data_IF_312786965566
#
_entry.id   IF_312786965566
#
_cell.length_a   1.000
_cell.length_b   1.000
_cell.length_c   1.000
_cell.angle_alpha   90.00
_cell.angle_beta   90.00
_cell.angle_gamma   90.00
#
_symmetry.space_group_name_H-M   'P 1'
#
loop_
_entity.id
_entity.type
_entity.pdbx_description
1 polymer ?
#
# COMPACT_ATOMS: atom_id res chain seq x y z
N UNK A 1 3.51 4.22 10.87
CA UNK A 1 2.24 5.21 10.45
C UNK A 1 1.33 3.60 9.43
N UNK A 2 0.79 3.14 10.05
CA UNK A 2 0.20 2.15 9.35
C UNK A 2 -0.96 2.48 8.88
N UNK A 3 -1.17 3.11 8.09
CA UNK A 3 -2.41 4.15 7.32
C UNK A 3 -3.17 3.05 6.34
N UNK A 4 -4.10 2.67 6.97
CA UNK A 4 -5.38 2.27 6.01
C UNK A 4 -5.36 1.33 4.63
N UNK A 5 -4.17 1.33 4.16
CA UNK A 5 -3.96 0.62 3.42
C UNK A 5 -4.16 -1.03 3.25
N UNK A 6 -3.70 -1.25 4.50
CA UNK A 6 -3.73 -2.96 4.64
C UNK A 6 -4.96 -3.45 4.89
N UNK A 7 -6.12 -2.54 5.28
CA UNK A 7 -7.66 -2.83 5.42
C UNK A 7 -7.89 -3.82 3.83
N UNK A 8 -7.47 -3.41 2.98
CA UNK A 8 -7.72 -4.22 1.06
C UNK A 8 -7.13 -5.77 1.00
N UNK A 9 -6.31 -5.78 1.63
CA UNK A 9 -5.61 -7.34 1.04
C UNK A 9 -6.08 -8.06 2.50
N UNK A 10 -7.13 -8.18 3.53
CA UNK A 10 -7.12 -8.90 4.26
C UNK A 10 -9.42 -9.44 4.07
N UNK A 11 -9.66 -8.65 3.14
CA UNK A 11 -11.35 -8.55 3.22
C UNK A 11 -11.69 -10.39 2.64
N UNK A 12 -11.07 -10.96 2.04
CA UNK A 12 -11.78 -12.38 1.43
C UNK A 12 -11.44 -13.33 2.47
N UNK A 13 -11.19 -13.33 3.51
CA UNK A 13 -10.80 -14.50 4.65
C UNK A 13 -11.39 -14.73 6.10
N UNK A 14 -11.92 -13.92 6.18
CA UNK A 14 -12.38 -14.31 8.03
C UNK A 14 -13.45 -13.92 7.87
N UNK A 15 -14.14 -14.65 7.89
CA UNK A 15 -15.85 -15.24 8.32
C UNK A 15 -15.84 -15.89 10.02
N UNK A 16 -16.32 -14.76 10.67
CA UNK A 16 -16.60 -15.66 12.28
C UNK A 16 -15.54 -16.56 12.87
N UNK A 17 -14.93 -15.94 13.94
CA UNK A 17 -14.89 -16.18 15.67
C UNK A 17 -14.18 -14.99 16.14
N UNK A 18 -15.41 -14.71 17.59
CA UNK A 18 -14.56 -13.83 18.19
C UNK A 18 -13.63 -12.70 18.12
N UNK A 19 -14.54 -11.68 18.71
CA UNK A 19 -14.37 -10.55 19.23
C UNK A 19 -14.71 -10.57 20.35
N UNK A 20 -14.29 -10.82 21.50
CA UNK A 20 -14.54 -10.62 22.92
C UNK A 20 -13.11 -10.38 23.79
N UNK A 21 -13.59 -8.57 24.12
CA UNK A 21 -13.35 -7.86 25.35
C UNK A 21 -11.87 -8.39 25.82
N UNK A 22 -10.37 -7.85 26.09
CA UNK A 22 -9.91 -7.44 27.23
C UNK A 22 -9.54 -6.01 26.95
N UNK A 23 -10.07 -4.96 27.59
CA UNK A 23 -9.65 -3.98 27.93
C UNK A 23 -8.70 -4.16 29.72
N UNK A 24 -7.46 -4.49 29.14
CA UNK A 24 -6.49 -4.80 30.72
C UNK A 24 -5.30 -3.58 31.14
N UNK A 25 -6.04 -2.52 32.21
CA UNK A 25 -5.19 -2.02 32.82
C UNK A 25 -4.31 -2.97 33.40
N UNK A 26 -3.35 -2.56 33.49
CA UNK A 26 -2.19 -2.64 34.16
C UNK A 26 -1.04 -1.87 34.87
N UNK A 27 -1.58 -0.83 35.37
CA UNK A 27 -0.86 -0.34 36.59
C UNK A 27 0.39 -1.14 36.94
N UNK A 28 1.77 -1.38 36.81
CA UNK A 28 2.68 -1.62 37.04
C UNK A 28 3.34 -0.39 38.45
N UNK A 29 3.18 -0.31 39.49
CA UNK A 29 3.95 0.60 40.32
C UNK A 29 5.62 -0.30 40.81
N UNK A 30 6.37 0.52 40.17
CA UNK A 30 7.71 -0.03 40.97
C UNK A 30 8.19 1.08 41.42
N UNK A 31 8.19 1.38 42.72
CA UNK A 31 8.86 2.66 43.33
C UNK A 31 10.34 2.17 43.39
N UNK A 32 11.63 2.17 42.87
CA UNK A 32 12.54 1.94 43.48
C UNK A 32 13.55 3.76 43.23
N UNK A 33 13.61 4.19 43.93
CA UNK A 33 14.80 5.50 44.10
C UNK A 33 15.87 4.96 43.90
N UNK A 34 16.30 5.14 43.01
CA UNK A 34 17.86 5.13 42.50
C UNK A 34 18.14 6.60 41.85
N UNK A 35 18.49 6.98 42.36
CA UNK A 35 19.86 8.11 42.29
C UNK A 35 20.37 8.15 40.55
N UNK A 36 20.30 7.67 39.64
CA UNK A 36 20.89 7.90 38.11
C UNK A 36 20.54 8.80 37.39
N UNK A 37 21.94 9.32 36.55
CA UNK A 37 22.49 10.83 36.82
C UNK A 37 21.59 10.72 35.17
N UNK A 38 21.09 12.15 34.46
CA UNK A 38 20.54 12.41 33.52
C UNK A 38 21.24 12.35 32.75
N UNK A 39 21.83 11.04 32.01
CA UNK A 39 22.24 10.80 30.49
C UNK A 39 21.11 11.24 29.54
N UNK A 40 21.40 12.65 28.92
CA UNK A 40 20.21 12.87 27.64
C UNK A 40 20.93 11.09 26.70
N UNK A 41 19.89 10.60 26.16
CA UNK A 41 20.40 9.69 24.93
C UNK A 41 20.19 10.35 23.98
N UNK A 42 21.84 10.15 23.56
CA UNK A 42 22.12 11.68 22.21
C UNK A 42 20.63 11.02 21.00
N UNK A 43 20.60 9.46 20.98
CA UNK A 43 19.99 9.20 19.93
C UNK A 43 18.58 10.03 19.88
N UNK A 44 18.36 10.63 20.85
CA UNK A 44 17.03 11.44 20.80
C UNK A 44 16.51 12.41 20.14
N UNK A 45 17.45 13.25 19.85
CA UNK A 45 17.68 14.04 18.58
C UNK A 45 18.36 13.49 17.45
N UNK A 46 18.77 12.49 17.17
CA UNK A 46 19.34 12.39 15.73
C UNK A 46 18.23 11.61 15.15
N UNK A 47 18.39 11.89 13.98
CA UNK A 47 17.02 11.73 12.68
C UNK A 47 18.28 11.08 11.90
N UNK A 48 17.98 9.65 11.70
CA UNK A 48 18.44 8.64 10.90
C UNK A 48 17.51 8.43 9.32
N UNK A 49 18.34 8.16 8.11
CA UNK A 49 17.64 8.16 7.08
C UNK A 49 16.92 7.03 6.97
N UNK A 50 15.86 6.82 6.26
CA UNK A 50 15.07 5.32 6.07
C UNK A 50 15.39 4.17 5.97
N UNK A 51 15.43 3.24 6.90
CA UNK A 51 15.71 1.88 7.10
C UNK A 51 17.03 1.92 8.18
N UNK A 52 17.44 3.30 8.61
CA UNK A 52 18.23 3.16 9.66
C UNK A 52 18.05 3.74 11.28
N UNK A 53 18.42 3.17 12.25
CA UNK A 53 18.56 3.32 13.71
C UNK A 53 19.30 4.02 14.35
N UNK A 54 19.25 4.79 15.26
CA UNK A 54 20.32 5.32 15.32
C UNK A 54 20.82 4.50 17.21
N UNK A 55 22.02 4.08 17.23
CA UNK A 55 22.44 3.46 18.38
C UNK A 55 23.47 4.27 19.02
N UNK A 56 23.72 3.88 20.33
CA UNK A 56 25.07 4.33 20.91
C UNK A 56 26.47 3.50 20.44
N UNK A 57 27.51 4.11 19.83
CA UNK A 57 28.63 2.96 19.89
C UNK A 57 29.38 2.97 21.02
N UNK A 58 30.42 2.00 21.31
CA UNK A 58 31.60 2.11 22.44
C UNK A 58 31.84 3.24 23.39
N UNK A 59 31.96 4.38 22.67
CA UNK A 59 32.11 6.03 23.01
C UNK A 59 30.73 6.64 23.66
N UNK A 60 29.39 5.82 23.35
CA UNK A 60 28.06 6.70 23.68
C UNK A 60 27.96 7.42 22.89
N UNK A 61 28.34 7.82 21.66
CA UNK A 61 28.14 8.47 20.75
C UNK A 61 27.45 8.19 20.05
N UNK A 62 26.13 9.24 19.49
CA UNK A 62 24.89 8.16 18.32
C UNK A 62 24.98 8.33 17.23
N UNK A 63 25.07 6.98 16.53
CA UNK A 63 25.40 6.59 15.45
C UNK A 63 24.23 5.83 14.39
N UNK A 64 24.08 6.14 13.59
CA UNK A 64 22.94 5.76 12.24
C UNK A 64 23.70 4.80 11.74
N UNK A 65 22.87 3.47 11.93
CA UNK A 65 23.37 1.81 11.39
C UNK A 65 22.66 1.29 10.75
N UNK A 66 22.50 1.03 9.76
CA UNK A 66 21.11 -0.34 9.30
C UNK A 66 20.37 -0.89 10.27
N UNK A 67 18.89 -0.90 9.94
CA UNK A 67 18.45 -1.88 10.95
C UNK A 67 18.83 -2.70 11.34
N UNK A 68 18.74 -3.20 12.07
CA UNK A 68 19.93 -4.14 13.05
C UNK A 68 18.45 -5.74 13.18
N UNK A 69 17.55 -5.45 13.52
CA UNK A 69 16.65 -6.84 13.95
C UNK A 69 15.04 -5.95 13.03
N UNK A 70 14.90 -7.10 12.42
CA UNK A 70 13.14 -7.12 11.33
C UNK A 70 12.18 -7.95 11.77
N UNK A 71 11.15 -7.86 12.70
CA UNK A 71 10.55 -9.05 12.96
C UNK A 71 10.19 -10.37 11.10
N UNK A 72 10.16 -11.09 11.45
CA UNK A 72 9.50 -12.32 10.94
C UNK A 72 7.78 -12.47 11.29
N UNK A 73 7.60 -12.02 10.01
CA UNK A 73 5.71 -11.97 9.88
C UNK A 73 5.92 -13.50 10.10
N UNK A 74 4.80 -14.39 10.87
CA UNK A 74 4.13 -15.03 10.63
C UNK A 74 2.98 -15.38 9.37
N UNK A 75 2.51 -14.37 8.73
CA UNK A 75 1.67 -14.53 7.47
C UNK A 75 2.71 -14.52 6.30
N UNK A 76 2.80 -15.47 5.21
CA UNK A 76 3.49 -15.43 4.04
C UNK A 76 3.18 -14.64 3.08
N UNK A 77 2.23 -14.02 3.22
CA UNK A 77 1.71 -12.58 2.40
C UNK A 77 2.77 -11.42 2.88
N UNK A 78 3.36 -11.19 3.71
CA UNK A 78 3.71 -10.22 4.19
C UNK A 78 5.38 -10.58 3.19
N UNK A 79 5.85 -11.81 3.05
CA UNK A 79 6.57 -11.93 2.16
C UNK A 79 7.22 -10.95 1.23
N UNK A 80 8.20 -10.51 0.19
CA UNK A 80 8.12 -9.71 -0.60
C UNK A 80 9.03 -10.53 -1.59
N UNK A 81 8.50 -10.35 -2.91
CA UNK A 81 8.79 -10.43 -4.56
C UNK A 81 9.93 -9.22 -5.34
N UNK A 82 11.14 -9.30 -5.45
CA UNK A 82 11.46 -7.74 -6.11
C UNK A 82 11.67 -8.06 -7.82
N UNK A 83 11.50 -7.14 -8.56
CA UNK A 83 12.03 -7.40 -9.73
C UNK A 83 12.91 -7.88 -10.00
N UNK A 84 14.16 -8.32 -9.38
CA UNK A 84 14.82 -9.00 -9.67
C UNK A 84 14.39 -10.36 -9.47
N UNK A 85 13.05 -11.30 -9.54
CA UNK A 85 13.05 -12.06 -8.63
C UNK A 85 13.92 -12.85 -7.62
N UNK A 86 13.70 -11.76 -6.61
CA UNK A 86 14.27 -12.24 -5.06
C UNK A 86 13.30 -12.49 -4.23
N UNK A 87 13.11 -13.30 -3.46
CA UNK A 87 12.05 -13.32 -2.62
C UNK A 87 13.06 -12.91 -0.96
N UNK A 88 12.29 -11.97 -0.43
CA UNK A 88 12.52 -11.78 0.82
C UNK A 88 11.57 -11.83 2.12
N UNK A 89 11.93 -12.45 3.12
CA UNK A 89 10.83 -12.47 4.45
C UNK A 89 10.07 -11.51 4.57
N UNK A 90 10.29 -10.17 4.40
CA UNK A 90 9.60 -9.00 4.54
C UNK A 90 10.30 -7.82 4.08
N UNK A 91 9.46 -7.03 4.08
CA UNK A 91 10.27 -5.49 3.07
C UNK A 91 11.41 -4.88 4.07
N UNK A 92 11.37 -5.01 5.15
CA UNK A 92 11.92 -4.39 5.87
C UNK A 92 13.44 -5.37 5.54
N UNK A 93 13.38 -6.37 5.55
CA UNK A 93 14.82 -7.33 4.94
C UNK A 93 15.32 -6.70 3.85
N UNK A 94 14.19 -6.69 2.83
CA UNK A 94 14.71 -6.31 1.69
C UNK A 94 15.58 -4.70 2.15
N UNK A 95 14.91 -3.58 2.43
CA UNK A 95 15.48 -1.87 2.85
C UNK A 95 16.78 -2.40 3.62
N UNK A 96 16.76 -3.50 4.34
CA UNK A 96 17.92 -3.32 5.69
C UNK A 96 18.98 -3.74 4.11
N UNK A 97 18.95 -5.14 3.29
CA UNK A 97 19.97 -5.52 2.43
C UNK A 97 20.45 -4.15 1.51
N UNK A 98 18.83 -3.05 0.82
CA UNK A 98 19.85 -2.16 0.00
C UNK A 98 20.86 -1.24 0.81
N UNK A 99 20.54 -0.98 2.97
CA UNK A 99 21.39 -0.04 3.41
C UNK A 99 22.20 -0.15 3.35
N UNK A 100 23.00 -1.78 3.53
CA UNK A 100 24.14 -2.58 3.87
C UNK A 100 24.80 -2.69 2.54
N UNK A 101 24.08 -2.71 1.75
CA UNK A 101 24.72 -2.47 0.26
C UNK A 101 25.53 -1.23 -0.34
N UNK A 102 24.58 -0.31 0.20
CA UNK A 102 24.93 1.19 -0.32
C UNK A 102 26.26 1.25 0.66
N UNK A 103 26.23 0.90 1.87
CA UNK A 103 27.36 1.81 2.67
C UNK A 103 28.74 0.62 2.77
N UNK A 104 28.53 -0.36 1.79
CA UNK A 104 29.27 -1.50 1.72
C UNK A 104 29.51 -2.27 3.07
N UNK A 105 28.64 -2.44 3.61
CA UNK A 105 28.93 -3.76 5.07
C UNK A 105 28.96 -4.42 4.88
N UNK A 106 29.62 -5.85 5.46
CA UNK A 106 29.93 -6.90 5.62
C UNK A 106 28.96 -7.65 5.15
N UNK A 107 28.17 -7.30 5.94
CA UNK A 107 26.29 -8.07 5.74
C UNK A 107 25.78 -7.86 4.34
N UNK A 108 26.34 -7.24 3.38
CA UNK A 108 25.77 -7.09 1.88
C UNK A 108 26.33 -8.36 1.28
N UNK A 109 25.10 -8.95 0.97
CA UNK A 109 25.18 -10.62 0.27
C UNK A 109 24.65 -9.89 -1.07
N UNK A 110 23.83 -9.05 -1.61
CA UNK A 110 23.14 -8.75 -2.44
C UNK A 110 23.23 -7.59 -3.38
N UNK A 111 24.42 -7.19 -4.25
CA UNK A 111 24.75 -5.58 -4.61
C UNK A 111 23.82 -5.02 -5.11
N UNK A 112 23.45 -6.02 -6.25
CA UNK A 112 22.59 -5.50 -6.91
C UNK A 112 20.95 -5.36 -6.41
N UNK A 113 20.22 -5.16 -5.05
CA UNK A 113 19.56 -4.94 -4.21
C UNK A 113 19.27 -3.64 -4.71
N UNK A 114 20.18 -2.86 -4.47
CA UNK A 114 20.23 -1.01 -3.97
C UNK A 114 19.62 -0.57 -5.24
N UNK A 115 19.78 -0.79 -6.61
CA UNK A 115 18.91 -0.69 -7.67
C UNK A 115 17.75 -1.41 -8.00
N UNK A 116 17.32 -2.19 -7.16
CA UNK A 116 16.19 -3.47 -7.25
C UNK A 116 14.82 -2.83 -6.56
N UNK A 117 13.27 -3.22 -6.89
CA UNK A 117 12.18 -2.54 -6.54
C UNK A 117 11.45 -3.46 -6.01
N UNK A 118 10.85 -3.65 -4.76
CA UNK A 118 9.21 -4.89 -4.44
C UNK A 118 8.88 -4.34 -5.63
N UNK A 119 8.36 -5.99 -6.32
CA UNK A 119 7.42 -6.04 -7.18
C UNK A 119 6.17 -6.15 -6.66
N UNK A 120 6.11 -7.49 -5.71
CA UNK A 120 4.91 -7.55 -5.19
C UNK A 120 4.98 -8.51 -3.86
N UNK A 121 3.92 -8.14 -2.84
CA UNK A 121 3.79 -9.02 -1.42
C UNK A 121 3.59 -10.58 -2.34
N UNK A 122 4.06 -11.50 -1.56
CA UNK A 122 4.00 -12.86 -1.46
C UNK A 122 5.58 -13.41 -1.57
N UNK A 123 5.64 -14.26 -1.76
CA UNK A 123 6.83 -14.84 -2.01
C UNK A 123 6.99 -14.93 -3.90
N UNK A 124 8.55 -14.97 -4.53
CA UNK A 124 8.67 -14.79 -5.67
C UNK A 124 7.79 -16.66 -6.49
N UNK A 125 6.91 -16.17 -7.63
CA UNK A 125 6.26 -17.29 -8.26
C UNK A 125 5.91 -16.46 -10.07
N UNK A 126 5.61 -17.23 -10.77
CA UNK A 126 5.48 -17.41 -11.90
C UNK A 126 3.73 -17.09 -12.07
N UNK A 127 3.93 -15.54 -12.23
CA UNK A 127 2.42 -15.30 -12.23
C UNK A 127 1.59 -15.56 -14.07
N UNK A 128 2.07 -15.90 -14.90
CA UNK A 128 1.97 -15.79 -16.10
C UNK A 128 2.28 -14.70 -17.09
N UNK A 129 1.76 -14.26 -18.23
CA UNK A 129 1.38 -13.32 -19.22
C UNK A 129 0.12 -13.06 -19.32
N UNK A 130 0.02 -11.78 -18.78
CA UNK A 130 -1.43 -11.66 -19.46
C UNK A 130 -1.79 -11.39 -20.57
N UNK A 131 -3.04 -12.37 -20.89
CA UNK A 131 -3.14 -12.53 -22.94
C UNK A 131 -3.88 -11.19 -23.03
N UNK A 132 -3.78 -11.10 -24.09
CA UNK A 132 -4.97 -9.79 -25.06
C UNK A 132 -6.25 -10.09 -24.72
N UNK A 133 -6.60 -11.07 -24.50
CA UNK A 133 -7.63 -11.47 -24.02
C UNK A 133 -8.90 -11.47 -22.64
N UNK A 134 -7.39 -11.36 -21.42
CA UNK A 134 -7.43 -11.07 -20.06
C UNK A 134 -7.41 -9.67 -20.40
N UNK A 135 -6.75 -8.83 -20.93
CA UNK A 135 -6.60 -7.40 -21.02
C UNK A 135 -7.49 -6.86 -21.27
N UNK A 136 -8.65 -7.47 -22.35
CA UNK A 136 -9.98 -6.63 -22.64
C UNK A 136 -10.18 -7.14 -22.13
N UNK A 137 -11.25 -7.74 -21.39
CA UNK A 137 -12.07 -8.25 -20.47
C UNK A 137 -11.85 -7.31 -18.45
N UNK A 138 -10.80 -7.49 -18.52
CA UNK A 138 -9.88 -6.70 -17.17
C UNK A 138 -10.52 -5.32 -16.47
N UNK A 139 -10.79 -4.43 -17.76
CA UNK A 139 -11.33 -3.20 -17.05
C UNK A 139 -12.63 -3.39 -16.71
N UNK A 140 -13.34 -3.58 -16.89
CA UNK A 140 -14.89 -4.94 -16.83
C UNK A 140 -15.12 -5.19 -15.45
N UNK A 141 -14.14 -6.04 -15.37
CA UNK A 141 -13.99 -7.03 -13.83
C UNK A 141 -13.76 -5.90 -12.84
N UNK A 142 -12.69 -5.40 -12.78
CA UNK A 142 -12.13 -4.20 -12.39
C UNK A 142 -12.92 -3.54 -11.84
N UNK A 143 -13.70 -2.58 -12.66
CA UNK A 143 -14.48 -1.51 -12.29
C UNK A 143 -15.72 -2.25 -11.44
N UNK A 144 -16.43 -3.26 -11.94
CA UNK A 144 -17.34 -4.33 -10.93
C UNK A 144 -16.82 -4.38 -9.48
N UNK A 145 -15.68 -5.16 -9.59
CA UNK A 145 -14.70 -5.14 -8.29
C UNK A 145 -14.64 -4.16 -7.03
N UNK A 146 -14.37 -2.77 -8.04
CA UNK A 146 -14.28 -1.74 -7.01
C UNK A 146 -15.25 -1.37 -6.44
N UNK A 147 -16.55 -1.25 -7.60
CA UNK A 147 -17.64 -1.38 -7.19
C UNK A 147 -18.81 -2.32 -5.65
N UNK A 148 -18.12 -3.47 -5.91
CA UNK A 148 -18.04 -4.46 -4.69
C UNK A 148 -17.07 -3.89 -3.24
N UNK A 149 -15.63 -3.32 -3.68
CA UNK A 149 -15.38 -3.05 -2.55
C UNK A 149 -15.55 -1.64 -1.98
N UNK A 150 -16.37 -0.87 -2.70
CA UNK A 150 -16.57 0.57 -1.79
C UNK A 150 -17.80 -0.07 -0.82
N UNK A 151 -18.68 -0.54 -1.18
CA UNK A 151 -20.00 -1.72 -0.90
C UNK A 151 -19.44 -2.44 0.52
N UNK A 152 -18.30 -3.18 0.59
CA UNK A 152 -18.04 -3.41 1.23
C UNK A 152 -17.38 -2.55 3.05
N UNK A 153 -16.72 -1.87 2.52
CA UNK A 153 -15.98 -1.20 3.26
C UNK A 153 -17.10 -0.09 4.07
N UNK A 154 -17.96 0.31 3.38
CA UNK A 154 -19.12 1.31 3.79
C UNK A 154 -19.74 0.19 4.60
N UNK A 155 -20.04 -1.11 4.56
CA UNK A 155 -20.83 -1.74 5.61
C UNK A 155 -19.88 -2.08 6.83
N UNK A 156 -18.44 -2.38 6.51
CA UNK A 156 -17.47 -2.62 7.95
C UNK A 156 -17.62 -1.16 8.79
N UNK A 157 -18.33 -0.16 8.13
CA UNK A 157 -17.71 1.69 8.74
C UNK A 157 -15.94 1.59 8.52
N UNK A 158 -15.54 1.00 7.46
CA UNK A 158 -13.83 1.48 6.91
C UNK A 158 -13.72 2.59 6.41
N UNK A 159 -14.39 2.74 5.72
CA UNK A 159 -15.04 4.00 4.58
C UNK A 159 -15.01 5.29 5.54
N UNK A 160 -14.19 6.26 4.80
CA UNK A 160 -14.23 7.26 5.09
C UNK A 160 -15.52 8.21 4.81
N UNK A 161 -15.94 8.80 5.70
CA UNK A 161 -17.17 9.70 5.60
C UNK A 161 -17.56 10.46 4.23
N UNK A 162 -16.36 11.30 4.12
CA UNK A 162 -16.54 11.82 2.37
C UNK A 162 -17.07 11.00 1.59
N UNK A 163 -17.17 9.64 1.62
CA UNK A 163 -17.45 8.98 0.32
C UNK A 163 -18.91 8.51 0.59
N UNK A 164 -19.37 8.84 1.53
CA UNK A 164 -20.86 8.12 2.12
C UNK A 164 -21.80 8.16 0.87
N UNK A 165 -21.77 10.21 0.35
CA UNK A 165 -23.02 9.99 -0.72
C UNK A 165 -22.63 9.37 -1.93
N UNK A 166 -21.38 9.23 -2.36
CA UNK A 166 -20.74 8.00 -3.52
C UNK A 166 -21.49 6.76 -3.67
N UNK A 167 -20.79 5.99 -2.26
CA UNK A 167 -21.69 4.63 -2.14
C UNK A 167 -23.08 4.39 -2.03
N UNK A 168 -23.70 5.69 -1.46
CA UNK A 168 -25.18 5.52 -1.18
C UNK A 168 -25.69 5.29 -2.49
N UNK A 169 -25.40 6.51 -3.57
CA UNK A 169 -25.88 6.73 -5.29
C UNK A 169 -25.86 5.26 -5.59
N UNK A 170 -24.60 4.92 -5.59
CA UNK A 170 -23.80 3.56 -6.32
C UNK A 170 -25.04 2.44 -6.04
N UNK A 171 -25.16 2.13 -4.56
CA UNK A 171 -26.27 1.32 -4.37
C UNK A 171 -27.65 1.86 -4.75
N UNK A 172 -27.94 2.66 -5.11
CA UNK A 172 -29.37 3.13 -5.84
C UNK A 172 -29.44 2.59 -6.81
N UNK A 173 -28.21 3.37 -7.60
CA UNK A 173 -27.89 3.24 -8.97
C UNK A 173 -28.02 1.54 -9.19
N UNK A 174 -27.49 0.55 -8.65
CA UNK A 174 -27.17 -1.12 -9.01
C UNK A 174 -28.62 -1.88 -8.60
N UNK A 175 -29.37 -0.82 -7.38
CA UNK A 175 -31.09 -1.53 -6.98
C UNK A 175 -31.67 -1.34 -8.25
N UNK A 176 -31.71 -0.42 -9.18
CA UNK A 176 -32.56 -0.06 -10.12
C UNK A 176 -31.81 -0.59 -11.78
N UNK A 177 -31.23 -1.33 -11.55
CA UNK A 177 -30.56 -2.09 -12.26
C UNK A 177 -30.12 -0.90 -13.61
N UNK A 178 -29.37 0.63 -13.15
CA UNK A 178 -28.99 1.86 -13.59
C UNK A 178 -27.32 1.26 -14.17
N UNK A 179 -27.26 1.38 -15.50
CA UNK A 179 -26.00 1.35 -15.83
C UNK A 179 -24.91 2.18 -15.54
N UNK A 180 -23.61 2.07 -15.23
CA UNK A 180 -22.98 2.50 -14.84
C UNK A 180 -22.29 2.56 -13.35
N UNK A 181 -23.35 1.91 -12.50
CA UNK A 181 -23.34 1.90 -10.97
C UNK A 181 -22.02 1.87 -10.15
N UNK A 182 -20.81 1.00 -10.70
CA UNK A 182 -19.43 1.38 -10.30
C UNK A 182 -18.80 2.80 -10.65
N UNK A 183 -19.47 3.45 -11.81
CA UNK A 183 -18.75 4.75 -11.76
C UNK A 183 -18.48 5.47 -10.29
N UNK A 184 -18.97 4.95 -9.40
CA UNK A 184 -18.47 6.09 -7.77
C UNK A 184 -17.43 5.39 -7.17
N UNK A 185 -17.38 3.54 -7.55
CA UNK A 185 -16.03 3.43 -7.55
C UNK A 185 -15.31 3.77 -7.78
N UNK A 186 -14.81 4.03 -9.24
CA UNK A 186 -14.10 4.07 -10.02
C UNK A 186 -13.48 5.61 -9.24
N UNK A 187 -14.43 6.12 -9.03
CA UNK A 187 -13.93 8.08 -8.90
C UNK A 187 -12.95 7.76 -7.42
N UNK A 188 -14.10 7.32 -6.90
CA UNK A 188 -13.46 7.09 -4.80
C UNK A 188 -12.02 6.33 -5.01
N UNK A 189 -11.95 5.02 -5.81
CA UNK A 189 -10.46 4.77 -5.88
C UNK A 189 -9.22 5.67 -6.37
N UNK A 190 -9.25 5.84 -7.59
CA UNK A 190 -8.48 7.19 -7.75
C UNK A 190 -8.01 8.29 -6.91
N UNK A 191 -9.22 8.82 -5.81
CA UNK A 191 -9.37 9.40 -4.72
C UNK A 191 -7.89 9.01 -3.66
N UNK A 192 -8.33 7.61 -3.57
CA UNK A 192 -7.69 7.00 -2.59
C UNK A 192 -6.26 6.73 -3.19
N UNK A 193 -5.83 6.40 -3.94
CA UNK A 193 -4.62 6.49 -4.80
C UNK A 193 -3.85 7.92 -4.89
N UNK A 194 -4.59 8.79 -5.22
CA UNK A 194 -4.20 10.27 -5.53
C UNK A 194 -3.82 10.95 -3.85
N UNK A 195 -2.69 10.81 -3.64
CA UNK A 195 -2.71 11.47 -2.03
C UNK A 195 -1.95 12.87 -1.94
N UNK A 196 -1.41 13.05 -2.96
CA UNK A 196 -0.65 14.48 -2.88
C UNK A 196 -2.13 15.31 -3.52
N UNK A 197 -3.16 14.86 -3.96
CA UNK A 197 -4.14 15.55 -4.10
C UNK A 197 -3.89 17.19 -5.33
N UNK A 198 -3.17 15.58 -6.64
CA UNK A 198 -2.81 16.59 -7.80
C UNK A 198 -3.62 16.39 -9.21
N UNK A 199 -3.87 15.22 -8.81
CA UNK A 199 -4.99 14.54 -9.96
C UNK A 199 -4.38 13.67 -11.26
N UNK A 200 -3.02 13.52 -10.55
CA UNK A 200 -1.79 12.22 -10.83
C UNK A 200 -1.57 11.49 -10.26
N UNK A 201 -1.93 10.30 -10.59
CA UNK A 201 -1.45 9.07 -9.74
C UNK A 201 -0.03 9.16 -10.06
N UNK A 202 0.82 9.08 -9.10
CA UNK A 202 2.05 8.46 -9.51
C UNK A 202 2.94 7.40 -8.83
N UNK A 203 4.24 7.16 -9.83
CA UNK A 203 4.56 5.95 -9.12
C UNK A 203 4.63 5.65 -7.96
N UNK A 204 4.91 6.23 -6.40
CA UNK A 204 5.11 5.55 -5.29
C UNK A 204 3.53 5.59 -4.60
N UNK A 205 2.56 6.39 -5.55
CA UNK A 205 1.18 6.06 -4.80
C UNK A 205 0.72 4.72 -5.44
N UNK A 206 0.70 4.53 -6.72
CA UNK A 206 0.18 3.25 -7.47
C UNK A 206 1.41 2.27 -6.99
N UNK A 207 2.52 2.36 -6.67
CA UNK A 207 3.33 0.73 -5.84
C UNK A 207 2.85 -0.05 -5.01
N UNK A 208 1.80 0.55 -4.20
CA UNK A 208 1.28 -0.25 -2.93
C UNK A 208 0.41 -0.84 -3.38
N UNK A 209 -0.25 -0.17 -4.09
CA UNK A 209 -1.82 -0.77 -4.91
C UNK A 209 -1.37 -2.48 -5.51
N UNK A 210 -0.59 -1.82 -6.79
CA UNK A 210 0.36 -2.72 -7.65
C UNK A 210 0.66 -4.04 -6.81
N UNK A 211 1.52 -4.04 -5.95
CA UNK A 211 2.25 -4.64 -5.10
C UNK A 211 1.18 -5.42 -4.12
N UNK A 212 0.33 -4.82 -3.57
CA UNK A 212 -0.74 -5.81 -2.81
C UNK A 212 -1.22 -6.98 -4.38
N UNK A 213 -1.94 -6.13 -5.28
CA UNK A 213 -2.68 -7.13 -6.30
C UNK A 213 -2.31 -8.14 -7.08
N UNK A 214 -1.08 -7.95 -7.33
CA UNK A 214 0.06 -8.17 -8.64
C UNK A 214 -0.16 -9.40 -8.66
N UNK A 215 -0.18 -10.47 -7.71
CA UNK A 215 -0.53 -12.13 -7.57
C UNK A 215 -1.45 -12.42 -7.63
N UNK A 216 -2.44 -11.67 -7.58
CA UNK A 216 -4.13 -12.31 -7.88
C UNK A 216 -4.64 -11.68 -9.06
N UNK A 217 -3.76 -10.52 -9.84
CA UNK A 217 -4.46 -10.02 -10.87
C UNK A 217 -3.08 -9.53 -11.64
N UNK A 218 -2.52 -10.79 -12.57
CA UNK A 218 -1.24 -10.25 -13.55
C UNK A 218 -1.54 -9.48 -14.47
N UNK A 219 -2.58 -9.09 -14.57
CA UNK A 219 -2.85 -8.16 -15.58
C UNK A 219 -3.21 -6.23 -15.51
N UNK A 220 -3.03 -6.19 -13.89
CA UNK A 220 -2.85 -5.08 -13.24
C UNK A 220 -2.01 -4.48 -13.77
N UNK A 221 -0.53 -4.69 -13.98
CA UNK A 221 0.25 -3.97 -14.43
C UNK A 221 0.36 -3.76 -15.74
N UNK A 222 -0.07 -4.43 -17.12
CA UNK A 222 -0.19 -4.41 -18.20
C UNK A 222 -1.46 -3.09 -18.69
N UNK A 223 -2.58 -3.28 -17.36
CA UNK A 223 -3.95 -2.26 -17.74
C UNK A 223 -3.31 -1.28 -17.41
N UNK A 224 -2.55 -1.07 -16.19
CA UNK A 224 -1.98 -0.01 -16.11
C UNK A 224 -0.95 0.89 -16.89
N UNK A 225 -0.43 0.25 -17.59
CA UNK A 225 0.78 0.28 -18.70
C UNK A 225 0.01 1.08 -20.01
N UNK A 226 -1.15 0.07 -20.05
CA UNK A 226 -2.03 0.74 -21.33
C UNK A 226 -2.68 1.79 -21.27
N UNK A 227 -3.21 2.54 -19.48
CA UNK A 227 -3.47 3.99 -19.41
C UNK A 227 -3.22 4.85 -19.68
N UNK A 228 -1.52 4.76 -19.64
CA UNK A 228 -0.63 5.28 -19.33
C UNK A 228 -0.47 5.82 -20.88
N UNK A 229 -1.16 6.88 -21.48
CA UNK A 229 -1.11 6.80 -23.15
C UNK A 229 0.19 7.73 -24.12
N UNK A 230 0.59 8.79 -22.45
CA UNK A 230 1.88 9.92 -22.67
C UNK A 230 2.90 9.02 -22.32
N UNK A 231 2.89 8.11 -22.02
CA UNK A 231 4.09 7.14 -21.21
C UNK A 231 4.89 8.32 -20.68
N UNK A 232 3.99 8.69 -19.41
CA UNK A 232 5.02 9.70 -17.71
C UNK A 232 5.62 8.82 -16.92
N UNK A 233 5.27 7.17 -16.80
CA UNK A 233 5.04 6.59 -16.11
C UNK A 233 3.81 6.91 -14.67
N UNK A 234 2.94 7.56 -15.26
CA UNK A 234 1.82 8.29 -14.08
C UNK A 234 1.16 7.77 -14.72
N UNK A 235 -0.61 8.03 -13.90
CA UNK A 235 -2.43 7.94 -14.48
C UNK A 235 -2.54 9.38 -14.09
N UNK A 236 -2.93 10.16 -14.80
CA UNK A 236 -3.95 11.23 -14.83
C UNK A 236 -5.15 11.00 -14.73
N UNK A 237 -6.07 11.56 -14.02
CA UNK A 237 -7.46 11.73 -14.03
C UNK A 237 -8.07 11.21 -15.13
N UNK A 238 -7.84 12.07 -16.10
CA UNK A 238 -8.39 11.74 -17.73
C UNK A 238 -7.97 10.47 -18.29
N UNK A 239 -6.96 9.97 -17.94
CA UNK A 239 -6.86 8.63 -18.28
C UNK A 239 -6.76 7.12 -17.49
N UNK A 240 -7.20 7.31 -16.12
CA UNK A 240 -7.94 6.77 -15.26
C UNK A 240 -9.33 6.78 -15.70
N UNK A 241 -9.94 7.84 -15.97
CA UNK A 241 -11.28 7.60 -16.55
C UNK A 241 -11.47 7.26 -17.59
N UNK A 242 -10.71 7.57 -18.84
CA UNK A 242 -11.12 7.35 -20.18
C UNK A 242 -11.01 5.39 -19.90
N UNK A 243 -9.45 4.98 -18.82
CA UNK A 243 -9.79 3.83 -19.57
C UNK A 243 -10.48 2.76 -18.72
N UNK A 244 -11.45 3.28 -17.60
CA UNK A 244 -12.60 2.40 -17.09
C UNK A 244 -13.61 2.92 -17.44
N UNK A 245 -13.78 3.76 -18.24
CA UNK A 245 -15.52 3.89 -19.22
C UNK A 245 -15.87 5.44 -18.45
N UNK A 246 -15.10 6.35 -18.31
CA UNK A 246 -15.91 7.37 -17.87
C UNK A 246 -16.16 8.58 -18.49
N UNK A 247 -17.05 9.27 -18.60
CA UNK A 247 -17.10 10.18 -20.06
C UNK A 247 -17.08 11.39 -19.17
N UNK A 248 -17.11 12.53 -20.26
CA UNK A 248 -16.50 13.71 -19.94
C UNK A 248 -17.20 14.69 -18.42
N UNK A 249 -18.78 14.31 -18.24
CA UNK A 249 -18.90 14.77 -16.98
C UNK A 249 -18.59 14.44 -15.78
N UNK A 250 -18.37 13.13 -15.70
CA UNK A 250 -17.75 11.90 -14.62
C UNK A 250 -16.03 12.24 -14.52
N UNK A 251 -15.33 13.15 -15.36
CA UNK A 251 -14.42 13.49 -15.44
C UNK A 251 -14.39 14.95 -14.71
N UNK A 252 -15.22 15.10 -14.78
CA UNK A 252 -15.07 16.75 -14.61
C UNK A 252 -15.61 16.50 -13.28
N UNK A 253 -16.30 16.00 -12.88
CA UNK A 253 -16.40 15.23 -11.22
C UNK A 253 -15.53 14.92 -10.47
N UNK A 254 -14.65 14.26 -11.40
CA UNK A 254 -13.36 13.57 -10.55
C UNK A 254 -12.55 14.41 -10.24
N UNK A 255 -12.37 14.89 -11.22
CA UNK A 255 -10.97 16.32 -10.72
C UNK A 255 -11.63 16.97 -9.75
N UNK A 256 -12.86 17.54 -9.27
CA UNK A 256 -13.17 18.38 -8.77
C UNK A 256 -13.13 18.20 -7.45
N UNK A 257 -13.76 16.44 -7.12
CA UNK A 257 -14.18 15.72 -5.63
C UNK A 257 -12.90 15.57 -5.54
N UNK A 258 -12.35 15.31 -5.91
CA UNK A 258 -10.38 14.27 -5.32
C UNK A 258 -9.86 15.54 -5.21
N UNK A 259 -9.86 16.90 -5.59
CA UNK A 259 -9.16 18.00 -5.20
C UNK A 259 -9.29 18.45 -3.90
N UNK A 260 -9.79 17.73 -2.95
CA UNK A 260 -10.24 17.98 -1.61
C UNK A 260 -10.13 17.19 -0.24
#
# INVERSE_FOLDING_TARGET
MATKSYILLVVAFLSCHQLLSIRAELEVKVSTKDETLHIEDQCSNVKCNENEACILNKDGEAECVCITECEDPKDKRLMICTKANHTYTSDCEFYRMQCWCRKNDEHCTRKESVTDAIDYFGQCQDLGVCTEFELEVFPKRMKEWLGEILDALFVRKDLDSKYETLVNEARKMKLSNTEKWWRNAVLWEFCELDRTHDNVVNNEELARFIRSLKVLEHCIQPFLDHCDTDNDNKISSDEWGTCLGLDKNDMAFLTTFCSH
#
